data_IF_550159921068
#
_entry.id   IF_550159921068
#
_cell.length_a   1.000
_cell.length_b   1.000
_cell.length_c   1.000
_cell.angle_alpha   90.00
_cell.angle_beta   90.00
_cell.angle_gamma   90.00
#
_symmetry.space_group_name_H-M   'P 1'
#
loop_
_entity.id
_entity.type
_entity.pdbx_description
1 polymer ?
#
# COMPACT_ATOMS: atom_id res chain seq x y z
N UNK A 1 3.56 14.07 17.60
CA UNK A 1 2.62 13.60 16.13
C UNK A 1 1.17 14.36 16.27
N UNK A 2 1.34 15.18 15.05
CA UNK A 2 -0.45 15.62 14.82
C UNK A 2 -1.34 14.48 14.70
N UNK A 3 -2.52 14.46 15.29
CA UNK A 3 -3.51 12.79 15.08
C UNK A 3 -3.98 13.31 13.95
N UNK A 4 -3.64 12.01 13.00
CA UNK A 4 -4.48 11.71 12.03
C UNK A 4 -5.52 11.40 12.28
N UNK A 5 -7.02 11.72 11.47
CA UNK A 5 -8.19 11.73 11.90
C UNK A 5 -8.78 11.06 10.04
N UNK A 6 -8.25 11.29 9.17
CA UNK A 6 -8.89 10.83 8.35
C UNK A 6 -7.77 9.68 7.64
N UNK A 7 -8.41 8.72 7.42
CA UNK A 7 -7.31 7.85 6.65
C UNK A 7 -7.91 7.18 4.82
N UNK A 8 -7.17 7.20 4.24
CA UNK A 8 -7.46 6.38 3.20
C UNK A 8 -6.33 4.86 2.75
N UNK A 9 -7.27 4.09 2.81
CA UNK A 9 -6.44 3.17 2.02
C UNK A 9 -6.43 2.53 0.78
N UNK A 10 -5.51 2.71 -0.16
CA UNK A 10 -5.25 1.68 -1.37
C UNK A 10 -5.14 0.19 -1.62
N UNK A 11 -5.85 -0.60 -1.93
CA UNK A 11 -6.36 -2.23 -2.13
C UNK A 11 -5.77 -2.72 -0.57
N UNK A 12 -6.61 -2.41 0.29
CA UNK A 12 -7.53 -2.86 1.17
C UNK A 12 -7.55 -4.67 1.50
N UNK A 13 -7.99 -4.57 1.21
CA UNK A 13 -8.57 -6.13 0.35
C UNK A 13 -10.20 -6.10 1.23
N UNK A 14 -9.64 -7.70 1.89
CA UNK A 14 -10.87 -7.65 3.13
C UNK A 14 -11.05 -6.51 4.27
N UNK A 15 -10.25 -5.70 4.13
CA UNK A 15 -9.96 -4.77 5.31
C UNK A 15 -9.43 -4.99 6.78
N UNK A 16 -8.91 -6.05 6.74
CA UNK A 16 -7.68 -6.12 7.59
C UNK A 16 -7.24 -5.35 8.75
N UNK A 17 -6.58 -4.20 8.01
CA UNK A 17 -5.48 -3.14 8.49
C UNK A 17 -6.50 -1.65 8.98
N UNK A 18 -7.69 -1.62 7.96
CA UNK A 18 -9.22 -0.79 8.55
C UNK A 18 -9.82 -0.90 9.74
N UNK A 19 -9.85 -2.50 10.21
CA UNK A 19 -10.49 -2.97 11.45
C UNK A 19 -9.65 -2.50 12.28
N UNK A 20 -8.15 -2.88 12.42
CA UNK A 20 -7.09 -2.96 13.32
C UNK A 20 -6.81 -1.36 13.91
N UNK A 21 -7.00 -1.01 13.06
CA UNK A 21 -6.95 0.85 13.09
C UNK A 21 -8.47 1.67 14.03
N UNK A 22 -9.40 1.44 13.23
CA UNK A 22 -10.56 1.40 14.16
C UNK A 22 -10.47 1.11 15.51
N UNK A 23 -9.99 0.24 15.53
CA UNK A 23 -10.60 -1.01 17.08
C UNK A 23 -9.24 0.29 17.81
N UNK A 24 -8.52 0.30 17.50
CA UNK A 24 -7.00 0.73 18.19
C UNK A 24 -7.09 2.30 18.49
N UNK A 25 -7.50 3.60 17.82
CA UNK A 25 -7.71 4.56 17.71
C UNK A 25 -8.95 5.61 17.58
N UNK A 26 -9.07 5.68 18.41
CA UNK A 26 -10.57 6.55 18.89
C UNK A 26 -10.46 8.06 17.98
N UNK A 27 -9.31 8.40 17.76
CA UNK A 27 -9.05 9.47 16.65
C UNK A 27 -9.52 9.43 15.56
N UNK A 28 -9.69 8.02 14.91
CA UNK A 28 -10.35 8.10 13.66
C UNK A 28 -11.53 8.41 13.14
N UNK A 29 -11.47 9.55 12.42
CA UNK A 29 -13.07 10.15 12.05
C UNK A 29 -13.74 9.34 11.06
N UNK A 30 -12.62 9.52 9.58
CA UNK A 30 -13.09 8.46 8.67
C UNK A 30 -12.24 7.56 8.39
N UNK A 31 -12.79 6.53 7.71
CA UNK A 31 -11.80 5.31 6.93
C UNK A 31 -11.92 5.46 5.59
N UNK A 32 -11.54 5.74 4.66
CA UNK A 32 -11.75 5.47 3.10
C UNK A 32 -10.97 4.08 2.50
N UNK A 33 -11.71 2.80 1.88
CA UNK A 33 -11.00 1.74 1.01
C UNK A 33 -11.10 2.22 -0.30
N UNK A 34 -10.27 1.86 -1.13
CA UNK A 34 -10.56 2.21 -2.14
C UNK A 34 -9.99 0.90 -2.77
N UNK A 35 -10.84 -0.46 -3.54
CA UNK A 35 -10.63 -1.50 -4.03
C UNK A 35 -11.63 -1.44 -5.21
N UNK A 36 -10.86 -3.10 -5.80
CA UNK A 36 -12.19 -3.60 -6.87
C UNK A 36 -13.67 -3.67 -5.76
N UNK A 37 -14.56 -3.43 -7.18
CA UNK A 37 -16.03 -3.36 -6.57
C UNK A 37 -16.03 -4.97 -6.03
N UNK A 38 -15.69 -6.20 -6.27
CA UNK A 38 -15.68 -7.26 -5.89
C UNK A 38 -15.14 -7.07 -4.36
N UNK A 39 -14.09 -6.71 -4.34
CA UNK A 39 -12.78 -6.68 -3.03
C UNK A 39 -13.34 -5.38 -2.11
N UNK A 40 -14.60 -4.61 -2.42
CA UNK A 40 -15.44 -3.60 -1.51
C UNK A 40 -16.54 -4.14 -0.99
N UNK A 41 -17.42 -5.52 -1.38
CA UNK A 41 -18.45 -5.81 -1.67
C UNK A 41 -18.21 -7.19 -0.16
N UNK A 42 -17.09 -7.86 -0.74
CA UNK A 42 -16.06 -8.38 0.49
C UNK A 42 -15.86 -8.01 1.65
N UNK A 43 -15.21 -6.84 1.43
CA UNK A 43 -14.80 -5.95 3.25
C UNK A 43 -15.82 -5.34 3.39
N UNK A 44 -16.61 -4.62 2.80
CA UNK A 44 -17.87 -4.37 3.27
C UNK A 44 -18.87 -5.37 4.41
N UNK A 45 -18.99 -6.67 3.42
CA UNK A 45 -19.17 -7.67 4.46
C UNK A 45 -18.89 -8.18 5.38
N UNK A 46 -17.39 -7.79 5.38
CA UNK A 46 -16.59 -8.74 6.56
C UNK A 46 -16.44 -7.69 7.63
N UNK A 47 -15.84 -6.24 7.45
CA UNK A 47 -16.00 -4.88 7.97
C UNK A 47 -17.77 -4.42 9.14
N UNK A 48 -19.09 -5.09 8.54
CA UNK A 48 -20.26 -5.11 9.29
C UNK A 48 -20.24 -5.86 10.31
N UNK A 49 -19.51 -7.25 9.81
CA UNK A 49 -19.52 -8.30 11.48
C UNK A 49 -18.58 -8.24 12.33
N UNK A 50 -17.48 -7.29 11.90
CA UNK A 50 -16.49 -7.38 13.13
C UNK A 50 -16.41 -5.99 13.98
N UNK A 51 -16.98 -5.22 13.27
CA UNK A 51 -17.20 -3.25 14.36
C UNK A 51 -18.43 -3.14 14.15
N UNK A 52 -18.53 -2.33 15.69
CA UNK A 52 -20.01 -1.99 15.69
C UNK A 52 -20.57 -1.24 14.88
N UNK A 53 -21.41 -0.97 14.94
CA UNK A 53 -22.19 0.46 13.88
C UNK A 53 -21.48 1.25 13.95
N UNK A 54 -21.45 2.08 14.77
CA UNK A 54 -20.54 3.60 15.27
C UNK A 54 -19.11 3.20 14.34
N UNK A 55 -18.65 2.48 14.19
CA UNK A 55 -17.25 2.31 14.28
C UNK A 55 -17.00 1.95 12.66
N UNK A 56 -18.23 1.47 12.23
CA UNK A 56 -18.64 0.95 10.80
C UNK A 56 -19.10 2.02 9.82
N UNK A 57 -19.74 2.75 10.61
CA UNK A 57 -20.28 3.77 10.09
C UNK A 57 -18.90 4.97 9.68
N UNK A 58 -18.05 4.91 10.10
CA UNK A 58 -16.47 5.62 9.38
C UNK A 58 -15.99 5.42 8.34
N UNK A 59 -16.05 4.12 7.79
CA UNK A 59 -15.25 3.29 6.85
C UNK A 59 -16.52 3.56 5.41
N UNK A 60 -15.93 4.21 4.40
CA UNK A 60 -16.34 4.69 3.24
C UNK A 60 -15.34 3.73 1.83
N UNK A 61 -16.45 2.83 1.02
CA UNK A 61 -16.41 2.74 0.21
C UNK A 61 -16.05 3.44 -1.12
N UNK A 62 -14.98 3.42 -1.80
CA UNK A 62 -14.81 4.20 -3.22
C UNK A 62 -13.91 2.87 -4.18
N UNK A 63 -15.16 3.19 -5.11
CA UNK A 63 -14.18 2.34 -6.33
C UNK A 63 -13.32 3.17 -7.16
N UNK A 64 -11.94 2.55 -7.73
CA UNK A 64 -11.02 3.59 -8.44
C UNK A 64 -11.80 4.35 -9.84
N UNK A 65 -12.56 4.21 -9.87
CA UNK A 65 -13.48 5.16 -11.22
C UNK A 65 -14.04 6.44 -10.31
N UNK A 66 -14.34 6.29 -9.09
CA UNK A 66 -14.59 7.15 -8.26
C UNK A 66 -13.60 7.56 -7.38
N UNK A 67 -12.75 7.76 -7.76
CA UNK A 67 -11.49 8.81 -6.63
C UNK A 67 -11.48 10.19 -6.89
N UNK A 68 -12.30 10.80 -7.74
CA UNK A 68 -12.07 12.27 -8.20
C UNK A 68 -13.37 12.71 -6.89
N UNK A 69 -14.20 11.27 -5.78
CA UNK A 69 -14.96 12.19 -5.06
C UNK A 69 -14.29 12.02 -3.62
N UNK A 70 -12.79 11.59 -3.81
CA UNK A 70 -11.88 11.51 -2.17
C UNK A 70 -11.14 13.20 -2.41
N UNK A 71 -11.73 13.21 -0.79
CA UNK A 71 -11.39 14.72 -0.50
C UNK A 71 -9.81 14.67 0.47
N UNK A 72 -8.73 15.47 0.39
CA UNK A 72 -7.54 15.72 1.02
C UNK A 72 -7.65 14.24 2.45
N UNK A 73 -6.98 13.78 2.36
CA UNK A 73 -6.79 13.34 3.36
C UNK A 73 -5.09 13.36 4.59
N UNK A 74 -5.43 12.91 6.37
CA UNK A 74 -4.10 13.08 6.83
C UNK A 74 -3.00 12.20 6.91
N UNK A 75 -3.59 10.67 6.20
CA UNK A 75 -2.58 9.59 6.18
C UNK A 75 -3.59 8.69 4.69
N UNK A 76 -2.47 8.48 3.91
CA UNK A 76 -2.68 7.65 2.71
C UNK A 76 -1.68 6.24 3.06
N UNK A 77 -2.36 5.18 2.96
CA UNK A 77 -1.79 3.75 3.32
C UNK A 77 -1.97 2.65 2.29
N UNK A 78 -0.69 2.32 1.68
CA UNK A 78 -0.91 1.41 0.50
C UNK A 78 0.22 0.22 1.18
N UNK A 79 -0.60 -1.13 1.43
CA UNK A 79 0.12 -2.16 1.96
C UNK A 79 -0.46 -3.45 1.14
N UNK A 80 1.20 -3.79 0.36
CA UNK A 80 0.50 -5.18 -0.79
C UNK A 80 -0.03 -5.22 -1.71
N UNK A 81 -0.50 -4.31 -2.50
CA UNK A 81 -1.17 -4.29 -3.34
C UNK A 81 -0.36 -3.56 -4.74
N UNK A 82 0.56 -2.44 -3.95
CA UNK A 82 0.90 -1.68 -5.50
C UNK A 82 2.05 -2.86 -6.48
N UNK A 83 2.67 -3.39 -6.17
CA UNK A 83 3.27 -4.69 -6.89
C UNK A 83 2.55 -5.41 -7.77
N UNK A 84 1.40 -5.43 -7.71
CA UNK A 84 0.48 -6.15 -8.40
C UNK A 84 -0.45 -5.40 -9.28
N UNK A 85 -0.21 -4.09 -9.38
CA UNK A 85 -1.00 -2.85 -10.33
C UNK A 85 0.23 -2.52 -11.37
N UNK A 86 0.03 -2.46 -12.69
CA UNK A 86 0.38 -1.55 -14.06
C UNK A 86 1.60 -0.35 -12.89
N UNK A 87 2.43 -0.14 -13.78
CA UNK A 87 3.05 1.07 -12.99
C UNK A 87 2.39 2.23 -13.19
N UNK A 88 1.30 2.24 -14.48
CA UNK A 88 0.46 3.36 -14.53
C UNK A 88 -0.59 3.94 -13.84
N UNK A 89 -1.06 2.77 -13.09
CA UNK A 89 -1.88 2.49 -12.33
C UNK A 89 -1.66 2.98 -10.62
N UNK A 90 -0.12 3.04 -10.51
CA UNK A 90 0.31 3.33 -8.96
C UNK A 90 0.89 4.98 -9.51
N UNK A 91 1.08 5.06 -10.00
CA UNK A 91 1.34 6.56 -10.55
C UNK A 91 0.11 7.07 -10.68
N UNK A 92 -0.83 6.84 -11.14
CA UNK A 92 -2.10 7.54 -10.97
C UNK A 92 -2.86 7.62 -9.53
N UNK A 93 -2.51 6.75 -8.61
CA UNK A 93 -2.94 6.94 -7.52
C UNK A 93 -1.88 8.15 -6.32
N UNK A 94 -0.69 7.66 -7.47
CA UNK A 94 0.43 8.25 -6.12
C UNK A 94 0.20 9.90 -6.78
N UNK A 95 0.13 10.50 -7.85
CA UNK A 95 -0.26 11.90 -8.08
C UNK A 95 -1.90 12.45 -8.19
N UNK A 96 -3.07 11.08 -8.14
CA UNK A 96 -4.27 11.78 -7.47
C UNK A 96 -4.70 12.16 -5.88
N UNK A 97 -3.76 11.02 -5.19
CA UNK A 97 -4.02 10.88 -3.88
C UNK A 97 -3.51 11.23 -2.66
N UNK A 98 -2.23 11.09 -3.51
CA UNK A 98 -0.89 10.62 -2.00
C UNK A 98 -0.37 11.71 -2.37
N UNK A 99 0.13 12.63 -3.27
CA UNK A 99 0.94 13.93 -3.36
C UNK A 99 -0.05 14.72 -2.46
N UNK A 100 -1.80 14.52 -2.45
CA UNK A 100 -2.53 16.03 -1.75
C UNK A 100 -2.74 15.49 0.03
N UNK A 101 -2.12 14.35 0.42
CA UNK A 101 -2.15 13.86 1.72
C UNK A 101 -0.88 14.43 2.64
N UNK A 102 -1.09 14.51 4.20
CA UNK A 102 0.17 15.21 4.83
C UNK A 102 1.20 13.60 4.77
N UNK A 103 0.64 12.52 5.50
CA UNK A 103 1.23 11.38 5.28
C UNK A 103 1.05 10.25 4.35
N UNK A 104 2.03 9.50 4.15
CA UNK A 104 1.94 8.58 2.83
C UNK A 104 2.44 6.87 3.64
N UNK A 105 2.16 6.09 3.93
CA UNK A 105 2.64 5.30 4.25
C UNK A 105 2.64 4.01 3.16
N UNK A 106 3.78 3.31 3.34
CA UNK A 106 3.75 1.85 2.14
C UNK A 106 4.24 0.36 2.50
N UNK A 107 4.07 -0.24 2.12
CA UNK A 107 4.62 -1.59 2.39
C UNK A 107 4.58 -2.25 1.87
N UNK A 108 5.40 -2.72 1.15
CA UNK A 108 5.64 -3.44 -0.47
C UNK A 108 6.80 -4.06 -0.75
N UNK A 109 6.95 -5.41 -1.38
CA UNK A 109 8.38 -5.53 -1.91
C UNK A 109 8.87 -4.66 -2.64
N UNK A 110 10.52 -4.91 -1.91
CA UNK A 110 11.45 -3.98 -2.60
C UNK A 110 12.09 -4.41 -4.17
N UNK A 111 11.64 -5.46 -4.70
CA UNK A 111 11.88 -5.97 -5.79
C UNK A 111 11.64 -7.16 -6.13
N UNK A 112 11.66 -7.59 -7.14
CA UNK A 112 11.00 -9.10 -7.88
C UNK A 112 12.09 -10.25 -7.49
N UNK A 113 11.47 -11.52 -7.39
CA UNK A 113 12.07 -12.77 -7.50
C UNK A 113 11.13 -14.03 -8.29
N UNK A 114 12.30 -15.02 -8.37
CA UNK A 114 11.80 -16.11 -9.46
C UNK A 114 10.61 -16.97 -8.44
N UNK A 115 10.23 -18.01 -8.74
CA UNK A 115 9.69 -18.74 -8.19
C UNK A 115 10.53 -19.63 -7.58
N UNK A 116 11.73 -19.84 -8.54
CA UNK A 116 12.84 -21.28 -8.17
C UNK A 116 13.62 -20.80 -7.10
N UNK A 117 13.81 -19.23 -7.04
CA UNK A 117 14.34 -18.65 -5.57
C UNK A 117 14.06 -19.18 -4.37
N UNK A 118 12.77 -19.99 -4.50
CA UNK A 118 11.57 -20.34 -3.15
C UNK A 118 11.18 -22.06 -3.48
N UNK A 119 12.21 -22.32 -4.59
CA UNK A 119 11.99 -24.15 -4.74
C UNK A 119 11.10 -24.13 -5.57
N UNK A 120 9.99 -23.28 -5.84
CA UNK A 120 9.08 -23.70 -7.04
C UNK A 120 9.17 -23.51 -8.26
N UNK A 121 9.03 -24.54 -8.88
CA UNK A 121 8.56 -24.84 -10.62
C UNK A 121 8.00 -23.39 -10.94
N UNK A 122 8.53 -22.47 -12.36
CA UNK A 122 8.33 -21.99 -12.95
C UNK A 122 6.85 -22.66 -13.58
N UNK A 123 5.63 -21.47 -14.02
CA UNK A 123 4.71 -21.55 -14.63
C UNK A 123 4.87 -21.18 -16.40
N UNK A 124 3.94 -20.72 -16.61
CA UNK A 124 3.93 -19.93 -18.12
C UNK A 124 5.30 -18.84 -18.34
N UNK A 125 6.14 -19.04 -18.89
CA UNK A 125 7.18 -17.82 -19.03
C UNK A 125 6.30 -16.49 -19.22
N UNK A 126 5.50 -16.64 -19.83
CA UNK A 126 4.49 -15.06 -20.64
C UNK A 126 3.73 -14.07 -19.35
N UNK A 127 3.46 -15.26 -18.39
CA UNK A 127 2.74 -15.22 -17.46
C UNK A 127 3.97 -13.98 -16.13
N UNK A 128 4.92 -14.94 -16.45
CA UNK A 128 5.74 -14.31 -15.50
C UNK A 128 6.55 -13.04 -15.89
N UNK A 129 6.67 -13.07 -16.90
CA UNK A 129 7.40 -11.49 -17.67
C UNK A 129 6.35 -10.56 -17.28
N UNK A 130 5.22 -10.83 -17.32
CA UNK A 130 3.91 -10.05 -17.00
C UNK A 130 4.18 -9.46 -15.36
N UNK A 131 3.94 -10.52 -14.50
CA UNK A 131 4.24 -10.11 -13.03
C UNK A 131 5.36 -9.09 -12.99
N UNK A 132 6.23 -9.61 -13.44
CA UNK A 132 7.81 -8.92 -12.81
C UNK A 132 7.87 -7.79 -14.13
N UNK A 133 6.71 -7.16 -14.47
CA UNK A 133 6.50 -5.37 -15.07
C UNK A 133 5.63 -4.99 -14.11
N UNK A 134 5.35 -5.55 -13.27
CA UNK A 134 4.12 -4.34 -12.20
C UNK A 134 4.41 -4.00 -11.31
N UNK A 135 4.19 -3.03 -10.77
CA UNK A 135 4.74 -1.97 -9.61
C UNK A 135 5.85 -1.60 -9.65
N UNK A 136 6.47 -0.99 -8.73
CA UNK A 136 7.64 0.26 -9.50
C UNK A 136 8.92 -0.19 -8.96
N UNK A 137 9.26 -1.15 -7.95
CA UNK A 137 10.16 -2.07 -7.79
C UNK A 137 10.10 -3.09 -8.51
N UNK A 138 10.86 -3.16 -10.12
CA UNK A 138 10.90 -4.21 -11.09
C UNK A 138 12.12 -5.09 -10.89
N UNK A 139 12.97 -4.57 -9.96
CA UNK A 139 14.43 -5.04 -10.44
C UNK A 139 14.24 -6.69 -9.48
N UNK A 140 14.60 -7.85 -10.48
CA UNK A 140 14.94 -9.09 -9.82
C UNK A 140 16.24 -9.05 -9.08
N UNK A 141 15.90 -9.70 -7.64
CA UNK A 141 17.02 -9.61 -6.56
C UNK A 141 16.82 -10.94 -6.49
N UNK A 142 17.93 -11.48 -5.45
CA UNK A 142 18.18 -12.60 -4.53
C UNK A 142 17.96 -12.07 -3.11
N UNK A 143 16.38 -12.71 -2.92
CA UNK A 143 15.44 -12.76 -1.67
C UNK A 143 16.56 -13.19 -0.46
N UNK A 144 17.20 -13.95 -0.39
CA UNK A 144 18.73 -14.23 0.24
C UNK A 144 19.72 -13.64 0.29
N UNK A 145 20.00 -12.65 -0.25
CA UNK A 145 21.50 -11.94 -0.12
C UNK A 145 20.59 -10.46 0.48
N UNK A 146 21.85 -10.53 1.73
CA UNK A 146 21.58 -9.13 2.22
C UNK A 146 22.21 -8.16 1.73
N UNK A 147 23.05 -8.38 0.72
CA UNK A 147 23.62 -7.14 -0.20
C UNK A 147 23.15 -6.55 -1.17
N UNK A 148 22.06 -7.72 -1.66
CA UNK A 148 21.11 -7.11 -2.98
C UNK A 148 20.10 -6.42 -2.15
N UNK A 149 19.22 -6.73 -1.18
CA UNK A 149 18.47 -6.43 -0.07
C UNK A 149 18.83 -5.25 0.27
N UNK A 150 19.91 -4.53 0.72
CA UNK A 150 19.96 -3.53 1.18
C UNK A 150 20.13 -2.25 -0.05
N UNK A 151 20.65 -2.69 -1.12
CA UNK A 151 20.60 -2.08 -2.46
C UNK A 151 19.15 -1.69 -3.63
N UNK A 152 18.39 -3.11 -3.09
CA UNK A 152 17.13 -2.49 -3.44
C UNK A 152 16.08 -1.79 -2.43
N UNK A 153 16.59 -1.85 -0.93
CA UNK A 153 15.60 -0.96 -0.38
C UNK A 153 15.93 0.43 -0.82
N UNK A 154 17.34 0.95 -0.69
CA UNK A 154 17.32 2.01 -1.12
C UNK A 154 16.69 2.42 -2.32
N UNK A 155 16.61 1.86 -3.92
CA UNK A 155 15.90 1.86 -4.46
C UNK A 155 14.32 1.99 -4.28
N UNK A 156 13.72 1.54 -3.69
CA UNK A 156 12.37 0.77 -3.43
C UNK A 156 12.17 2.55 -2.95
N UNK A 157 12.83 3.00 -1.46
CA UNK A 157 12.77 3.87 -0.82
C UNK A 157 12.30 5.42 -1.89
N UNK A 158 13.49 5.48 -2.79
CA UNK A 158 13.66 6.61 -3.65
C UNK A 158 11.97 6.42 -4.93
N UNK A 159 12.12 5.09 -5.31
CA UNK A 159 10.61 4.60 -6.20
C UNK A 159 9.45 5.15 -5.74
N UNK A 160 9.34 5.22 -4.10
CA UNK A 160 8.18 5.16 -3.64
C UNK A 160 7.73 6.43 -2.97
N UNK A 161 8.57 7.07 -3.20
CA UNK A 161 8.64 8.79 -2.65
C UNK A 161 8.13 9.42 -3.78
N UNK A 162 6.50 10.01 -3.07
CA UNK A 162 5.62 10.55 -4.03
C UNK A 162 5.68 11.65 -4.63
N UNK A 163 6.71 12.60 -4.36
CA UNK A 163 7.31 14.29 -4.63
C UNK A 163 8.45 14.77 -4.19
N UNK A 164 9.33 15.74 -4.73
CA UNK A 164 10.54 16.27 -3.79
C UNK A 164 9.50 17.04 -2.56
N UNK A 165 7.82 17.13 -2.35
CA UNK A 165 7.56 17.47 -1.22
C UNK A 165 7.44 16.88 -0.16
N UNK A 166 7.47 15.59 -0.44
CA UNK A 166 7.92 13.91 0.76
C UNK A 166 9.16 14.25 1.39
N UNK A 167 9.06 14.11 2.23
CA UNK A 167 10.12 13.89 3.06
C UNK A 167 10.12 12.12 4.03
N UNK A 168 11.40 11.52 3.94
CA UNK A 168 11.27 10.71 4.80
C UNK A 168 11.45 10.44 5.93
N UNK A 169 10.32 10.08 6.83
CA UNK A 169 10.42 10.45 8.46
C UNK A 169 10.92 9.19 9.22
N UNK A 170 10.86 7.81 8.59
CA UNK A 170 11.06 6.75 9.49
C UNK A 170 10.67 5.55 8.10
N UNK A 171 11.47 4.53 8.06
CA UNK A 171 11.72 3.20 7.22
C UNK A 171 12.50 2.02 8.08
N UNK A 172 11.98 0.99 7.69
CA UNK A 172 12.65 -0.23 8.37
C UNK A 172 12.04 -1.51 7.32
N UNK A 173 12.89 -2.40 7.44
CA UNK A 173 12.11 -4.01 6.68
C UNK A 173 11.41 -4.49 7.73
N UNK A 174 11.03 -5.51 7.13
CA UNK A 174 9.82 -6.30 7.67
C UNK A 174 11.05 -7.75 8.10
N UNK A 175 11.15 -7.85 9.30
CA UNK A 175 11.42 -9.02 10.12
C UNK A 175 11.31 -10.43 9.29
N UNK A 176 10.32 -10.68 9.40
CA UNK A 176 9.66 -12.13 8.59
C UNK A 176 10.07 -12.22 7.51
N UNK A 177 9.82 -11.42 6.60
CA UNK A 177 10.03 -11.08 4.72
C UNK A 177 11.23 -9.71 5.06
N UNK A 178 12.13 -10.09 4.60
CA UNK A 178 13.35 -9.44 4.54
C UNK A 178 13.24 -8.10 2.66
N UNK A 179 12.25 -8.83 2.33
CA UNK A 179 12.46 -8.07 1.20
C UNK A 179 11.03 -7.49 0.67
N UNK A 180 9.82 -7.32 1.84
CA UNK A 180 9.30 -6.15 2.07
C UNK A 180 9.86 -5.12 3.18
N UNK A 181 9.23 -3.88 2.63
CA UNK A 181 9.73 -2.39 3.02
C UNK A 181 9.09 -1.82 3.99
N UNK A 182 8.74 -1.22 5.02
CA UNK A 182 8.12 -0.26 5.38
C UNK A 182 8.50 0.70 5.46
N UNK A 183 7.77 1.61 5.03
CA UNK A 183 8.37 2.94 4.94
C UNK A 183 6.52 4.51 5.25
N UNK A 184 7.54 5.21 5.94
CA UNK A 184 6.39 6.69 6.15
C UNK A 184 7.19 7.68 5.60
N UNK A 185 6.16 8.53 4.72
CA UNK A 185 6.77 9.92 4.44
C UNK A 185 5.72 10.89 4.84
N UNK A 186 6.35 11.81 5.01
CA UNK A 186 5.69 13.61 5.50
C UNK A 186 5.62 14.38 4.11
N UNK A 187 4.65 15.04 4.33
CA UNK A 187 4.77 16.18 3.30
C UNK A 187 4.54 17.39 4.04
N UNK A 188 6.05 18.41 3.16
CA UNK A 188 6.67 19.35 4.09
C UNK A 188 5.79 20.47 3.09
N UNK A 189 5.04 20.41 2.59
CA UNK A 189 4.08 21.57 1.74
C UNK A 189 2.77 22.13 2.80
#
# INVERSE_FOLDING_TARGET
MRICQNILEIGAGFGRTCQGLIKLSDAIQSYTIIDLPEMLSLSSSYLKKVLSNDEFEKVKFISPENIHLVKNKDLVINIDSFQEMPRQTVEFYMNNLVSNAKYFYSKNPIGKYTPESIGIKLGDPNQIREILTLGLSTQIIDIFNEKELRFARRQHVEAYRPSKSFVLVNECPMEIFPYYHNVLYKNIQ
#
